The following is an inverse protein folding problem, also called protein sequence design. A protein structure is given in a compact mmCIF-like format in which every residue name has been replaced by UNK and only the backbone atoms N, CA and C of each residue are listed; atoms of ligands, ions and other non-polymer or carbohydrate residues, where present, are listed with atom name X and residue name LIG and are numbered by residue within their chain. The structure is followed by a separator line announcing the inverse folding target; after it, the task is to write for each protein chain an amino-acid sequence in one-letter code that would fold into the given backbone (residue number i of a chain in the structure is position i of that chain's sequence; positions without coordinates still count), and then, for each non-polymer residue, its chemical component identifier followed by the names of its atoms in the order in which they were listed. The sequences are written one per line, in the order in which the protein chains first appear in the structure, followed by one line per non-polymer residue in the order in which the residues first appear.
data_IF_320023216802
#
_entry.id   IF_320023216802
#
_cell.length_a   1.000
_cell.length_b   1.000
_cell.length_c   1.000
_cell.angle_alpha   90.00
_cell.angle_beta   90.00
_cell.angle_gamma   90.00
#
_symmetry.space_group_name_H-M   'P 1'
#
loop_
_entity.id
_entity.type
_entity.pdbx_description
1 polymer ?
#
# COMPACT_ATOMS: atom_id res chain seq x y z
N UNK A 1 -17.81 -6.69 -14.91
CA UNK A 1 -17.73 -5.49 -14.02
C UNK A 1 -17.05 -5.44 -12.75
N UNK A 2 -15.95 -5.21 -12.62
CA UNK A 2 -14.78 -5.38 -11.81
C UNK A 2 -14.90 -4.75 -10.53
N UNK A 3 -15.28 -5.61 -9.49
CA UNK A 3 -15.57 -5.28 -8.31
C UNK A 3 -14.79 -4.65 -7.34
N UNK A 4 -13.29 -4.93 -7.91
CA UNK A 4 -12.30 -4.13 -7.50
C UNK A 4 -11.83 -2.71 -7.42
N UNK A 5 -13.19 -2.06 -8.52
CA UNK A 5 -13.24 -0.70 -8.26
C UNK A 5 -13.68 0.30 -7.43
N UNK A 6 -14.47 -0.31 -7.01
CA UNK A 6 -15.64 0.52 -5.47
C UNK A 6 -15.17 0.35 -4.55
N UNK A 7 -13.75 -0.71 -4.28
CA UNK A 7 -13.95 -0.58 -2.41
C UNK A 7 -12.74 0.13 -2.20
N UNK A 8 -12.19 1.24 -2.92
CA UNK A 8 -10.96 2.02 -2.06
C UNK A 8 -11.53 3.38 -1.41
N UNK A 9 -13.05 3.22 -1.32
CA UNK A 9 -13.55 3.84 -0.16
C UNK A 9 -14.23 3.21 0.60
N UNK A 10 -14.15 3.47 1.81
CA UNK A 10 -14.89 3.58 3.12
C UNK A 10 -13.67 3.62 4.36
N UNK A 11 -14.13 4.88 5.30
CA UNK A 11 -13.94 4.67 6.66
C UNK A 11 -12.52 5.18 7.18
N UNK A 12 -12.34 6.96 7.24
CA UNK A 12 -11.53 7.51 8.33
C UNK A 12 -10.76 7.26 8.84
N UNK A 13 -9.85 7.72 9.72
CA UNK A 13 -9.32 8.65 11.20
C UNK A 13 -8.54 7.41 12.03
N UNK A 14 -7.07 8.01 11.45
CA UNK A 14 -6.21 8.50 12.66
C UNK A 14 -5.50 9.67 13.13
N UNK A 15 -6.46 10.16 13.90
CA UNK A 15 -5.98 11.82 13.74
C UNK A 15 -4.43 11.80 14.53
N UNK A 16 -3.73 12.97 14.00
CA UNK A 16 -2.13 13.05 14.54
C UNK A 16 -2.00 13.31 16.35
N UNK A 17 -2.19 12.68 17.31
CA UNK A 17 -1.41 13.42 18.47
C UNK A 17 -0.53 12.26 19.08
N UNK A 18 0.18 12.04 19.43
CA UNK A 18 1.30 13.22 20.04
C UNK A 18 2.38 13.51 20.04
N UNK A 19 3.38 14.25 20.37
CA UNK A 19 4.67 14.21 20.49
C UNK A 19 5.03 14.54 21.96
N UNK A 20 5.95 13.56 22.52
CA UNK A 20 6.39 14.25 23.64
C UNK A 20 6.95 13.41 24.33
N UNK A 21 8.66 12.62 24.68
CA UNK A 21 9.17 12.06 25.79
C UNK A 21 9.22 10.61 25.81
N UNK A 22 10.40 10.04 25.32
CA UNK A 22 10.67 8.60 26.05
C UNK A 22 12.53 8.65 25.23
N UNK A 23 13.03 8.95 26.37
CA UNK A 23 14.79 8.89 26.14
C UNK A 23 15.38 7.58 26.20
N UNK A 24 15.67 6.85 25.60
CA UNK A 24 17.18 5.90 25.89
C UNK A 24 16.71 4.34 25.09
N UNK A 25 15.18 4.13 24.59
CA UNK A 25 14.68 2.60 23.71
C UNK A 25 13.72 3.33 23.16
N UNK A 26 12.67 3.96 23.95
CA UNK A 26 11.39 4.43 23.15
C UNK A 26 12.05 5.25 21.96
N UNK A 27 13.08 5.84 21.57
CA UNK A 27 13.36 6.83 20.83
C UNK A 27 13.21 6.13 19.26
N UNK A 28 14.18 5.18 19.26
CA UNK A 28 13.95 3.94 18.28
C UNK A 28 12.55 2.98 17.24
N UNK A 29 12.31 3.38 18.51
CA UNK A 29 10.34 2.68 18.18
C UNK A 29 9.87 3.71 17.62
N UNK A 30 9.68 5.09 18.24
CA UNK A 30 9.35 6.26 17.69
C UNK A 30 9.43 7.03 16.28
N UNK A 31 11.29 6.11 15.70
CA UNK A 31 11.46 6.54 14.72
C UNK A 31 11.00 5.60 13.66
N UNK A 32 11.02 4.38 14.00
CA UNK A 32 10.03 3.52 13.55
C UNK A 32 8.86 4.03 12.79
N UNK A 33 8.03 4.04 13.88
CA UNK A 33 6.70 4.15 13.77
C UNK A 33 6.58 5.56 12.74
N UNK A 34 7.25 6.60 12.97
CA UNK A 34 7.30 8.08 12.13
C UNK A 34 7.76 7.31 10.61
N UNK A 35 8.90 6.71 10.22
CA UNK A 35 8.74 5.93 8.75
C UNK A 35 7.88 5.14 8.19
N UNK A 36 7.80 4.85 9.35
CA UNK A 36 6.15 3.48 8.43
C UNK A 36 4.73 3.94 8.15
N UNK A 37 4.62 5.03 9.28
CA UNK A 37 3.60 5.82 8.70
C UNK A 37 3.60 7.04 7.91
N UNK A 38 5.07 7.84 7.72
CA UNK A 38 5.50 8.88 7.14
C UNK A 38 5.23 7.93 5.15
N UNK A 39 6.06 6.91 5.19
CA UNK A 39 6.44 6.46 4.13
C UNK A 39 5.31 5.50 3.25
N UNK A 40 3.94 5.54 4.53
CA UNK A 40 2.38 5.24 3.88
C UNK A 40 2.51 3.88 3.45
N UNK A 41 3.47 3.16 4.06
CA UNK A 41 3.58 1.42 3.66
C UNK A 41 2.39 0.72 4.47
N UNK A 42 2.27 1.56 5.65
CA UNK A 42 1.30 0.88 6.09
C UNK A 42 -0.17 0.64 5.86
N UNK A 43 -0.49 1.25 4.61
CA UNK A 43 -2.41 1.64 3.95
C UNK A 43 -2.21 -0.02 3.33
N UNK A 44 -0.99 -0.74 3.21
CA UNK A 44 -1.39 -1.89 2.72
C UNK A 44 -1.94 -2.51 3.16
N UNK A 45 -2.08 -2.98 4.26
CA UNK A 45 -3.05 -3.66 5.47
C UNK A 45 -4.21 -3.36 5.00
N UNK A 46 -4.48 -1.96 5.15
CA UNK A 46 -6.23 -1.99 4.80
C UNK A 46 -6.76 -2.61 3.41
N UNK A 47 -5.64 -1.95 2.09
CA UNK A 47 -5.94 -2.60 1.03
C UNK A 47 -6.48 -4.14 1.18
N UNK A 48 -5.84 -5.07 1.47
CA UNK A 48 -5.58 -6.19 1.60
C UNK A 48 -7.36 -6.43 2.52
N UNK A 49 -7.68 -6.24 3.68
CA UNK A 49 -8.94 -6.05 4.10
C UNK A 49 -10.12 -5.60 3.34
N UNK A 50 -9.87 -4.82 2.57
CA UNK A 50 -11.08 -3.86 1.97
C UNK A 50 -11.14 -4.86 1.11
N UNK A 51 -10.23 -5.44 0.49
CA UNK A 51 -10.17 -6.57 -0.82
C UNK A 51 -11.13 -7.69 -0.42
N UNK A 52 -10.73 -8.13 0.45
CA UNK A 52 -11.14 -9.69 1.85
C UNK A 52 -12.45 -9.10 2.22
N UNK A 53 -13.03 -8.31 2.69
CA UNK A 53 -14.52 -7.57 2.69
C UNK A 53 -15.25 -7.61 2.13
N UNK A 54 -15.06 -7.02 0.54
CA UNK A 54 -15.47 -7.01 -0.97
C UNK A 54 -15.37 -8.42 -1.06
N UNK A 55 -14.59 -9.59 -1.69
CA UNK A 55 -14.66 -10.26 -1.62
C UNK A 55 -15.61 -11.59 -0.81
N UNK A 56 -15.25 -11.58 0.19
CA UNK A 56 -16.29 -12.48 1.52
C UNK A 56 -17.28 -11.96 1.83
N UNK A 57 -17.77 -10.77 0.63
CA UNK A 57 -19.00 -10.32 1.43
C UNK A 57 -20.19 -11.56 1.65
N UNK A 58 -20.24 -12.29 0.73
CA UNK A 58 -21.28 -13.58 0.14
C UNK A 58 -21.23 -14.53 0.86
N UNK A 59 -19.66 -14.77 1.24
CA UNK A 59 -19.43 -16.34 2.01
C UNK A 59 -20.21 -16.77 3.09
N UNK A 60 -20.22 -18.17 3.35
CA UNK A 60 -20.74 -18.30 5.25
C UNK A 60 -19.42 -18.03 6.00
N UNK A 61 -20.57 -17.67 7.02
CA UNK A 61 -19.33 -17.06 8.01
C UNK A 61 -18.08 -17.47 8.74
N UNK A 62 -18.58 -19.16 8.58
CA UNK A 62 -17.41 -20.37 8.81
C UNK A 62 -15.81 -19.88 7.78
N UNK A 63 -16.36 -19.93 6.63
CA UNK A 63 -15.31 -20.50 5.31
C UNK A 63 -14.55 -18.90 5.70
N UNK A 64 -15.45 -17.47 5.94
CA UNK A 64 -14.80 -16.17 5.99
C UNK A 64 -14.15 -16.21 7.10
N UNK A 65 -14.49 -16.86 8.36
CA UNK A 65 -13.24 -16.48 9.33
C UNK A 65 -12.16 -17.13 9.21
N UNK A 66 -12.32 -18.57 8.37
CA UNK A 66 -11.46 -19.49 8.11
C UNK A 66 -10.33 -17.87 6.85
N UNK A 67 -11.26 -17.51 6.06
CA UNK A 67 -9.80 -16.72 5.17
C UNK A 67 -9.33 -15.54 6.08
N UNK A 68 -10.47 -14.97 7.13
CA UNK A 68 -9.44 -13.79 7.46
C UNK A 68 -8.46 -14.43 8.56
N UNK A 69 -8.70 -15.65 9.16
CA UNK A 69 -7.47 -15.85 9.94
C UNK A 69 -6.25 -16.52 9.01
N UNK A 70 -6.20 -16.98 7.50
CA UNK A 70 -5.23 -16.93 6.75
C UNK A 70 -4.75 -15.58 6.34
N UNK A 71 -5.11 -14.29 6.54
CA UNK A 71 -5.01 -13.01 6.02
C UNK A 71 -4.30 -12.21 7.18
N UNK A 72 -4.20 -13.05 8.88
CA UNK A 72 -3.87 -12.29 9.99
C UNK A 72 -2.05 -11.96 10.02
N UNK A 73 -1.10 -12.66 8.74
CA UNK A 73 0.31 -11.61 8.56
C UNK A 73 -0.07 -10.60 8.07
N UNK A 74 -1.29 -10.64 6.76
CA UNK A 74 -1.61 -8.78 6.33
C UNK A 74 -2.13 -7.85 7.52
N UNK A 75 -1.81 -8.17 8.79
CA UNK A 75 -2.94 -7.21 9.62
C UNK A 75 -1.97 -5.94 9.78
N UNK A 76 -2.67 -5.40 10.56
CA UNK A 76 -1.34 -3.58 10.80
C UNK A 76 -0.56 -3.70 11.30
N UNK A 77 -0.51 -4.54 12.79
CA UNK A 77 0.28 -5.40 14.09
C UNK A 77 1.69 -6.10 13.43
N UNK A 78 0.91 -7.04 11.97
CA UNK A 78 1.95 -8.18 11.99
C UNK A 78 3.04 -6.84 10.79
N UNK A 79 2.07 -6.34 9.98
CA UNK A 79 2.98 -5.49 9.46
C UNK A 79 4.05 -4.15 10.18
N UNK A 80 3.38 -4.08 10.62
CA UNK A 80 4.09 -3.13 11.77
C UNK A 80 5.31 -3.73 12.39
N UNK A 81 5.01 -5.13 13.06
CA UNK A 81 6.08 -5.81 13.36
C UNK A 81 7.22 -5.79 12.28
N UNK A 82 7.37 -6.31 11.26
CA UNK A 82 8.08 -7.00 10.59
C UNK A 82 8.63 -5.30 9.98
N UNK A 83 8.06 -4.50 9.36
CA UNK A 83 8.67 -3.26 9.14
C UNK A 83 9.88 -2.61 10.28
N UNK A 84 9.02 -2.54 11.78
CA UNK A 84 10.03 -2.49 12.91
C UNK A 84 11.73 -3.14 12.86
N UNK A 85 11.44 -4.46 12.64
CA UNK A 85 12.61 -5.66 12.84
C UNK A 85 13.57 -5.50 11.42
N UNK A 86 12.68 -5.13 10.38
CA UNK A 86 13.54 -4.41 9.04
C UNK A 86 14.29 -3.29 9.11
N UNK A 87 13.71 -2.05 9.85
CA UNK A 87 14.56 -1.39 10.25
C UNK A 87 15.27 -1.05 11.12
N UNK A 88 15.25 -1.74 12.33
CA UNK A 88 16.74 -2.82 13.29
C UNK A 88 18.07 -2.84 12.04
N UNK A 89 17.64 -3.01 11.31
CA UNK A 89 18.78 -3.37 9.83
C UNK A 89 19.64 -2.46 9.65
N UNK A 90 18.88 -0.88 9.49
CA UNK A 90 19.49 0.40 8.99
C UNK A 90 20.69 0.93 10.23
N UNK A 91 21.69 1.76 9.76
CA UNK A 91 22.34 2.58 10.47
C UNK A 91 21.67 3.51 10.76
N UNK A 92 22.10 3.87 12.22
CA UNK A 92 21.90 5.40 12.70
C UNK A 92 21.61 6.67 11.70
N UNK A 93 23.00 6.43 10.94
CA UNK A 93 22.79 8.04 9.97
C UNK A 93 21.96 7.60 8.31
N UNK A 94 21.51 5.81 8.22
CA UNK A 94 19.97 5.99 7.22
C UNK A 94 19.08 6.42 8.11
N UNK A 95 19.05 5.91 9.30
CA UNK A 95 17.37 6.14 10.26
C UNK A 95 17.45 7.80 9.88
N UNK A 96 18.60 8.12 10.43
CA UNK A 96 18.36 10.05 10.34
C UNK A 96 17.96 10.42 9.05
N UNK A 97 18.45 9.91 7.96
CA UNK A 97 18.46 9.98 6.79
C UNK A 97 17.08 9.68 6.06
N UNK A 98 16.35 8.49 6.43
CA UNK A 98 14.69 8.88 6.34
C UNK A 98 14.13 9.72 7.08
N UNK A 99 14.16 10.05 8.17
CA UNK A 99 13.58 11.07 9.11
C UNK A 99 13.50 12.45 8.13
N UNK A 100 14.59 12.84 8.00
CA UNK A 100 14.89 13.87 7.26
C UNK A 100 14.12 14.12 6.04
N UNK A 101 13.65 12.65 5.08
CA UNK A 101 12.95 12.62 3.96
C UNK A 101 11.60 12.60 4.41
N UNK A 102 11.00 11.79 5.24
CA UNK A 102 9.64 11.76 5.85
C UNK A 102 9.41 13.21 6.55
N UNK A 103 10.01 13.85 7.04
CA UNK A 103 9.69 15.29 7.65
C UNK A 103 9.68 16.56 6.62
N UNK A 104 10.08 16.31 5.58
CA UNK A 104 10.09 17.14 4.66
C UNK A 104 8.87 17.85 4.40
N UNK A 105 8.56 19.03 4.28
CA UNK A 105 7.86 20.17 4.45
C UNK A 105 6.94 19.30 2.87
N UNK A 106 7.39 18.98 1.89
CA UNK A 106 6.92 18.70 0.28
C UNK A 106 6.52 17.32 0.52
N UNK A 107 7.18 16.53 1.43
CA UNK A 107 6.78 14.98 1.65
C UNK A 107 5.75 15.33 2.42
N UNK A 108 5.52 15.97 3.53
CA UNK A 108 4.16 16.12 4.33
C UNK A 108 3.12 16.51 3.67
N UNK A 109 3.37 17.63 2.55
CA UNK A 109 2.10 18.02 1.81
C UNK A 109 1.68 16.73 0.20
N UNK A 110 2.74 16.36 0.30
CA UNK A 110 2.18 15.32 -0.70
C UNK A 110 1.38 14.11 -0.08
N UNK A 111 1.66 13.19 0.95
CA UNK A 111 1.25 12.71 1.62
C UNK A 111 -0.22 13.50 1.82
N UNK A 112 -0.26 14.23 2.49
CA UNK A 112 -2.16 15.20 2.89
C UNK A 112 -3.00 15.37 1.42
N UNK A 113 -2.07 15.18 0.50
CA UNK A 113 -3.19 15.31 -1.34
C UNK A 113 -2.91 13.59 -1.53
N UNK A 114 -2.54 13.00 -1.07
CA UNK A 114 -3.08 11.73 -1.32
C UNK A 114 -3.92 11.29 -0.61
N UNK A 115 -3.67 11.58 0.68
CA UNK A 115 -5.17 11.06 1.74
C UNK A 115 -6.22 11.66 1.46
N UNK A 116 -6.15 13.37 1.08
CA UNK A 116 -7.44 13.43 0.42
C UNK A 116 -8.10 13.09 -0.96
N UNK A 117 -7.33 12.78 -1.46
CA UNK A 117 -7.87 12.26 -2.83
C UNK A 117 -8.08 10.89 -2.52
N UNK A 118 -8.09 10.15 -1.51
CA UNK A 118 -8.17 8.56 -1.16
C UNK A 118 -9.64 8.83 -0.68
N UNK A 119 -10.26 9.94 0.48
CA UNK A 119 -11.30 10.28 0.68
C UNK A 119 -12.30 10.89 -0.38
N UNK A 120 -11.59 11.50 -1.13
CA UNK A 120 -12.66 12.06 -2.34
C UNK A 120 -13.37 11.24 -3.24
N UNK A 121 -12.53 9.52 -2.89
CA UNK A 121 -12.82 8.54 -4.42
C UNK A 121 -14.44 8.11 -3.72
N UNK A 122 -15.25 8.13 -4.87
CA UNK A 122 -16.31 7.57 -4.65
C UNK A 122 -17.52 9.09 -4.81
N UNK A 123 -17.01 10.17 -4.72
CA UNK A 123 -17.81 11.06 -4.29
C UNK A 123 -18.07 11.66 -6.24
N UNK A 124 -18.91 12.39 -6.28
CA UNK A 124 -18.97 13.20 -7.74
C UNK A 124 -18.44 14.19 -8.29
N UNK A 125 -17.18 14.23 -7.51
CA UNK A 125 -16.08 15.53 -8.26
C UNK A 125 -14.78 14.62 -8.64
N UNK A 126 -14.70 13.40 -7.80
CA UNK A 126 -13.74 12.47 -8.05
C UNK A 126 -13.86 11.97 -9.59
N UNK A 127 -15.59 11.38 -9.90
CA UNK A 127 -15.99 10.66 -11.10
C UNK A 127 -15.72 12.00 -12.20
N UNK A 128 -16.28 13.02 -11.95
CA UNK A 128 -16.09 13.91 -12.77
C UNK A 128 -14.89 14.12 -13.57
N UNK A 129 -14.18 14.16 -12.55
CA UNK A 129 -12.04 14.58 -12.89
C UNK A 129 -12.20 13.32 -13.95
N UNK A 130 -12.71 11.42 -13.44
CA UNK A 130 -11.85 10.51 -14.00
C UNK A 130 -12.83 10.67 -15.37
N UNK A 131 -13.68 10.72 -15.65
CA UNK A 131 -14.56 11.19 -16.76
C UNK A 131 -13.55 12.17 -17.58
N UNK A 132 -13.36 13.14 -16.96
CA UNK A 132 -12.69 14.55 -18.14
C UNK A 132 -11.51 14.05 -17.84
N UNK A 133 -10.26 13.49 -17.65
CA UNK A 133 -9.09 12.70 -17.55
C UNK A 133 -9.33 11.83 -18.88
N UNK A 134 -10.17 11.08 -19.03
CA UNK A 134 -10.20 10.23 -20.08
C UNK A 134 -10.72 10.88 -21.57
N UNK A 135 -11.64 12.29 -21.46
CA UNK A 135 -11.95 12.64 -22.78
C UNK A 135 -10.36 13.84 -23.47
N UNK A 136 -10.11 14.45 -21.72
CA UNK A 136 -9.05 15.49 -22.37
C UNK A 136 -7.71 15.05 -21.44
N UNK A 137 -6.75 14.18 -21.80
CA UNK A 137 -5.49 14.12 -21.01
C UNK A 137 -4.60 15.24 -20.85
N UNK A 138 -4.58 15.53 -19.42
CA UNK A 138 -3.03 16.53 -19.60
C UNK A 138 -2.02 16.40 -20.28
N UNK A 139 -1.24 17.81 -20.18
CA UNK A 139 -0.02 17.56 -21.55
C UNK A 139 0.62 16.86 -20.95
N UNK A 140 1.35 15.70 -22.02
CA UNK A 140 2.11 14.45 -21.66
C UNK A 140 3.35 14.70 -21.09
N UNK A 141 4.27 15.83 -20.85
CA UNK A 141 4.79 16.34 -19.90
C UNK A 141 4.14 16.50 -18.33
N UNK A 142 3.41 16.29 -18.06
CA UNK A 142 2.52 16.26 -16.66
C UNK A 142 2.14 14.63 -16.53
N UNK A 143 2.50 14.15 -17.28
CA UNK A 143 2.10 12.31 -17.28
C UNK A 143 3.14 12.17 -17.07
N UNK A 144 4.23 12.23 -17.44
CA UNK A 144 5.74 11.70 -17.51
C UNK A 144 6.36 11.78 -16.47
N UNK A 145 6.04 13.35 -15.72
CA UNK A 145 6.65 13.43 -14.26
C UNK A 145 5.86 13.05 -12.89
N UNK A 146 4.77 12.75 -13.28
CA UNK A 146 3.49 11.34 -12.52
C UNK A 146 4.00 10.06 -12.66
N UNK A 147 4.03 9.87 -13.77
CA UNK A 147 4.56 8.04 -14.13
C UNK A 147 6.45 7.96 -13.12
N UNK A 148 6.82 9.04 -13.33
CA UNK A 148 7.96 9.42 -12.78
C UNK A 148 7.92 9.02 -11.19
N UNK A 149 6.93 10.38 -10.45
CA UNK A 149 6.28 9.59 -9.29
C UNK A 149 6.07 8.59 -8.61
N UNK A 150 4.83 8.20 -9.93
CA UNK A 150 4.73 6.81 -9.43
C UNK A 150 5.53 5.51 -9.11
N UNK A 151 6.47 5.87 -9.97
CA UNK A 151 7.90 4.68 -10.53
C UNK A 151 8.56 4.36 -9.12
N UNK A 152 8.36 5.93 -8.58
CA UNK A 152 9.43 6.36 -7.69
C UNK A 152 9.01 5.92 -5.75
N UNK A 153 7.51 6.46 -5.70
CA UNK A 153 6.89 5.71 -4.55
C UNK A 153 6.82 3.71 -5.03
N UNK A 154 6.73 3.56 -6.06
CA UNK A 154 6.58 1.88 -6.38
C UNK A 154 4.79 1.61 -5.68
N UNK A 155 4.22 2.05 -5.56
CA UNK A 155 2.59 1.73 -5.46
C UNK A 155 2.19 1.07 -6.34
N UNK A 156 1.80 0.82 -7.12
CA UNK A 156 1.73 -0.30 -8.22
C UNK A 156 2.58 -1.60 -7.92
N UNK A 157 3.96 -1.69 -7.59
CA UNK A 157 4.27 -2.90 -7.11
C UNK A 157 3.80 -3.42 -6.00
N UNK A 158 3.61 -2.91 -4.52
CA UNK A 158 3.13 -3.01 -3.58
C UNK A 158 2.00 -3.17 -3.73
N UNK A 159 0.76 -2.62 -4.43
CA UNK A 159 -0.31 -3.29 -4.56
C UNK A 159 -0.77 -4.83 -5.57
N UNK A 160 -0.11 -4.69 -6.70
CA UNK A 160 0.24 -6.12 -7.49
C UNK A 160 0.61 -6.93 -6.18
N UNK A 161 1.46 -6.65 -5.56
CA UNK A 161 2.03 -7.72 -4.40
C UNK A 161 1.15 -8.43 -3.91
N UNK A 162 0.03 -7.13 -3.00
CA UNK A 162 -0.76 -7.72 -2.18
C UNK A 162 -1.68 -8.49 -2.79
N UNK A 163 -1.89 -8.39 -3.82
CA UNK A 163 -3.32 -8.83 -4.87
C UNK A 163 -2.71 -10.10 -4.84
N UNK A 164 -1.85 -10.50 -5.53
CA UNK A 164 -1.11 -11.46 -6.15
C UNK A 164 -1.01 -12.49 -4.63
N UNK A 165 -0.07 -12.01 -3.69
CA UNK A 165 -0.23 -12.93 -2.56
C UNK A 165 -1.57 -13.21 -1.35
N UNK A 166 -2.34 -12.48 -1.75
CA UNK A 166 -3.72 -13.17 -1.33
C UNK A 166 -4.82 -13.35 -2.32
N UNK A 167 -4.80 -13.01 -3.39
CA UNK A 167 -5.57 -13.99 -4.53
C UNK A 167 -6.15 -15.58 -4.32
N UNK A 168 -4.76 -16.16 -4.27
CA UNK A 168 -5.10 -17.75 -3.81
C UNK A 168 -6.48 -18.26 -2.28
N UNK A 169 -5.92 -17.03 -1.57
CA UNK A 169 -6.49 -17.04 -0.33
C UNK A 169 -8.09 -17.02 -0.22
N UNK A 170 -8.24 -15.94 -1.10
CA UNK A 170 -9.77 -15.09 -1.40
C UNK A 170 -10.63 -15.59 -2.90
N UNK A 171 -9.85 -16.68 -3.24
CA UNK A 171 -10.04 -17.33 -4.43
C UNK A 171 -10.76 -16.21 -5.23
N UNK A 172 -9.85 -15.80 -5.43
CA UNK A 172 -9.98 -14.31 -6.56
C UNK A 172 -8.95 -14.65 -7.99
N UNK A 173 -9.66 -15.30 -9.40
CA UNK A 173 -9.00 -15.13 -10.51
C UNK A 173 -8.83 -13.79 -10.71
N UNK A 174 -7.16 -14.19 -11.01
CA UNK A 174 -6.81 -12.50 -11.73
C UNK A 174 -6.77 -13.04 -12.86
N UNK A 175 -7.05 -11.54 -13.75
CA UNK A 175 -7.18 -12.09 -15.46
C UNK A 175 -6.66 -11.79 -16.02
N UNK A 176 -5.72 -11.66 -17.06
CA UNK A 176 -4.47 -11.55 -17.83
C UNK A 176 -5.07 -9.90 -18.16
N UNK A 177 -3.92 -9.29 -17.25
CA UNK A 177 -4.17 -7.43 -17.44
C UNK A 177 -4.05 -7.22 -16.18
N UNK A 178 -4.81 -7.71 -15.25
CA UNK A 178 -4.33 -6.99 -13.63
C UNK A 178 -4.04 -6.27 -13.44
N UNK A 179 -2.14 -6.29 -13.87
CA UNK A 179 -0.78 -5.55 -13.58
C UNK A 179 -1.34 -4.36 -14.45
N UNK A 180 -1.74 -4.23 -15.30
CA UNK A 180 -1.71 -2.64 -16.16
C UNK A 180 -3.07 -2.29 -15.67
N UNK A 181 -4.14 -2.89 -15.11
CA UNK A 181 -5.63 -2.11 -14.93
C UNK A 181 -4.74 -1.78 -13.35
N UNK A 182 -4.64 -2.32 -12.72
CA UNK A 182 -3.87 -1.23 -11.45
C UNK A 182 -2.18 -0.85 -11.39
N UNK A 183 -1.92 -0.84 -12.78
CA UNK A 183 -0.52 0.50 -12.50
C UNK A 183 -1.47 1.94 -13.32
N UNK A 184 -2.42 1.40 -14.24
CA UNK A 184 -3.40 2.47 -14.78
C UNK A 184 -4.32 3.17 -13.73
N UNK A 185 -4.76 2.22 -12.91
CA UNK A 185 -5.36 2.86 -11.66
C UNK A 185 -4.87 3.74 -10.53
N UNK A 186 -3.47 3.28 -10.41
CA UNK A 186 -2.50 3.85 -9.45
C UNK A 186 -2.32 5.67 -10.38
N UNK A 187 -1.88 5.78 -11.66
CA UNK A 187 -1.71 6.76 -12.17
C UNK A 187 -3.10 7.69 -12.22
N UNK A 188 -4.02 6.68 -12.90
CA UNK A 188 -5.17 7.49 -12.34
C UNK A 188 -5.62 8.53 -11.08
N UNK A 189 -5.44 7.80 -10.07
CA UNK A 189 -5.17 8.52 -8.79
C UNK A 189 -4.13 9.57 -8.46
N UNK A 190 -2.90 9.43 -9.01
CA UNK A 190 -1.46 10.38 -8.62
C UNK A 190 -2.25 11.68 -9.79
N UNK A 191 -3.00 11.14 -10.74
CA UNK A 191 -3.45 12.55 -11.06
C UNK A 191 -4.24 13.08 -10.85
N UNK A 192 -5.24 12.77 -10.37
CA UNK A 192 -5.97 13.31 -9.31
C UNK A 192 -5.72 14.17 -7.94
N UNK A 193 -4.65 13.15 -7.15
CA UNK A 193 -4.16 13.51 -6.07
C UNK A 193 -3.43 14.65 -6.14
N UNK A 194 -2.49 14.96 -6.94
CA UNK A 194 -1.72 15.74 -7.96
C UNK A 194 -2.35 16.91 -8.58
N UNK A 195 -3.91 16.98 -8.75
CA UNK A 195 -4.44 17.94 -9.66
C UNK A 195 -3.63 19.41 -9.94
N UNK A 196 -3.60 19.54 -8.79
CA UNK A 196 -3.42 21.31 -8.29
C UNK A 196 -1.96 21.47 -8.21
N UNK A 197 -1.01 20.48 -8.07
CA UNK A 197 0.45 20.43 -7.86
C UNK A 197 0.89 20.88 -8.77
N UNK A 198 2.14 21.77 -8.35
CA UNK A 198 3.28 22.31 -9.84
C UNK A 198 3.94 21.11 -10.37
N UNK A 199 4.47 21.41 -11.64
CA UNK A 199 5.66 20.68 -11.94
C UNK A 199 7.18 20.94 -10.61
N UNK A 200 7.15 21.37 -10.43
CA UNK A 200 8.27 22.00 -9.66
C UNK A 200 8.24 20.66 -8.30
N UNK A 201 7.13 21.34 -8.04
CA UNK A 201 7.28 20.48 -6.53
C UNK A 201 6.84 19.05 -6.70
N UNK A 202 6.58 18.43 -7.72
CA UNK A 202 6.53 17.04 -8.17
C UNK A 202 7.80 16.60 -8.43
N UNK A 203 8.74 17.06 -8.96
CA UNK A 203 9.82 16.89 -9.37
C UNK A 203 10.41 16.93 -7.81
N UNK A 204 10.15 18.14 -6.68
CA UNK A 204 10.75 17.59 -6.13
C UNK A 204 10.41 16.62 -4.58
N UNK A 205 9.25 16.00 -4.56
CA UNK A 205 8.88 14.84 -4.16
C UNK A 205 9.21 13.71 -4.99
N UNK A 206 9.27 13.66 -6.69
CA UNK A 206 10.01 12.60 -6.92
C UNK A 206 11.70 12.24 -6.19
N UNK A 207 12.52 13.30 -6.49
CA UNK A 207 13.74 13.75 -5.80
C UNK A 207 13.95 12.97 -4.41
N UNK A 208 12.65 12.81 -3.33
CA UNK A 208 12.67 12.35 -2.16
C UNK A 208 12.40 11.24 -2.03
N UNK A 209 11.52 10.74 -3.44
CA UNK A 209 11.11 9.29 -2.85
C UNK A 209 12.12 8.67 -3.57
N UNK A 210 13.27 9.11 -4.58
CA UNK A 210 14.39 8.56 -5.37
C UNK A 210 15.62 7.91 -4.56
N UNK A 211 15.91 9.08 -3.59
CA UNK A 211 16.78 9.06 -2.25
C UNK A 211 17.18 7.66 -2.05
N UNK A 212 18.51 6.93 -2.15
CA UNK A 212 18.90 5.71 -1.98
C UNK A 212 18.35 4.96 -0.76
N UNK A 213 18.68 5.70 0.57
CA UNK A 213 17.84 5.02 1.54
C UNK A 213 15.95 5.06 1.19
N UNK A 214 15.52 5.48 1.20
CA UNK A 214 14.26 5.72 0.84
C UNK A 214 14.07 4.68 -0.52
N UNK A 215 14.77 4.40 -1.44
CA UNK A 215 14.60 3.05 -2.17
C UNK A 215 14.72 2.30 -1.38
N UNK A 216 16.04 2.21 -0.92
CA UNK A 216 16.63 1.09 -0.20
C UNK A 216 15.12 0.46 1.10
N UNK A 217 14.87 1.15 1.93
CA UNK A 217 13.86 0.97 2.80
C UNK A 217 12.47 0.63 1.51
N UNK A 218 12.20 1.17 0.61
CA UNK A 218 10.55 0.63 0.19
C UNK A 218 10.90 -0.66 -0.68
N UNK A 219 12.06 -1.15 -1.38
CA UNK A 219 12.75 -2.39 -1.72
C UNK A 219 12.73 -3.44 -0.36
N UNK A 220 13.11 -2.97 0.38
CA UNK A 220 13.27 -4.68 1.26
C UNK A 220 12.12 -4.46 2.28
N UNK A 221 11.20 -3.09 2.13
CA UNK A 221 9.85 -3.61 2.76
C UNK A 221 8.76 -4.39 2.42
N UNK A 222 8.85 -4.13 0.97
CA UNK A 222 8.24 -4.81 -0.24
C UNK A 222 8.58 -6.75 -0.18
N UNK A 223 9.52 -6.88 0.43
CA UNK A 223 10.20 -8.13 -0.05
C UNK A 223 10.11 -8.86 1.45
N UNK A 224 10.00 -8.12 2.53
CA UNK A 224 9.48 -9.01 3.60
C UNK A 224 7.59 -8.93 4.15
N UNK A 225 7.08 -8.69 2.88
CA UNK A 225 5.68 -8.92 2.77
C UNK A 225 5.23 -10.19 2.55
N UNK A 226 4.29 -10.48 3.38
CA UNK A 226 3.34 -11.75 3.35
C UNK A 226 3.23 -12.30 1.97
N UNK A 227 3.81 -13.79 1.82
CA UNK A 227 3.17 -14.60 0.72
C UNK A 227 2.39 -15.50 1.22
N UNK A 228 0.91 -15.03 1.26
CA UNK A 228 0.01 -16.13 1.86
C UNK A 228 -0.33 -17.49 0.44
N UNK A 229 0.32 -18.13 0.89
CA UNK A 229 0.34 -19.72 -0.08
C UNK A 229 -1.26 -19.79 0.18
N UNK A 230 -2.00 -19.98 -1.22
CA UNK A 230 -3.68 -20.17 -1.22
C UNK A 230 -3.47 -21.67 -0.53
N UNK A 231 -4.54 -22.33 -0.23
CA UNK A 231 -4.70 -23.27 0.35
C UNK A 231 -3.59 -24.56 -0.11
N UNK A 232 -2.88 -24.92 0.83
CA UNK A 232 -2.40 -26.29 0.72
C UNK A 232 -3.54 -27.54 0.99
N UNK A 233 -3.67 -28.28 -0.56
CA UNK A 233 -4.39 -29.17 0.49
C UNK A 233 -3.69 -30.37 0.80
N UNK A 234 -3.92 -30.45 2.11
CA UNK A 234 -3.38 -31.47 3.22
C UNK A 234 -4.16 -32.63 2.52
N UNK A 235 -3.99 -33.59 1.00
CA UNK A 235 -4.33 -34.74 0.93
C UNK A 235 -4.51 -36.04 1.85
N UNK A 236 -5.05 -35.37 3.08
CA UNK A 236 -5.97 -36.27 4.01
C UNK A 236 -6.33 -37.62 3.43
N UNK A 237 -5.38 -38.70 3.36
CA UNK A 237 -5.50 -40.32 2.82
C UNK A 237 -4.63 -40.66 1.99
N UNK A 238 -3.63 -41.02 2.85
CA UNK A 238 -2.73 -42.58 2.63
C UNK A 238 -2.31 -42.97 4.11
N UNK A 239 -3.07 -43.54 4.57
CA UNK A 239 -3.67 -44.87 5.65
C UNK A 239 -2.97 -46.07 4.46
N UNK A 240 -1.63 -46.03 4.00
CA UNK A 240 -0.98 -47.63 4.04
C UNK A 240 -1.05 -48.78 5.18
N UNK A 241 -2.15 -49.46 4.80
CA UNK A 241 -2.34 -50.43 5.73
C UNK A 241 -1.31 -51.53 5.15
N UNK A 242 -0.55 -51.35 6.06
CA UNK A 242 0.20 -52.80 6.13
C UNK A 242 0.10 -53.86 6.69
N UNK A 243 -0.56 -54.67 6.53
CA UNK A 243 -0.67 -56.46 6.40
C UNK A 243 -1.03 -57.12 5.66
N UNK A 244 0.10 -57.62 4.87
CA UNK A 244 0.07 -58.76 4.94
C UNK A 244 2.03 -59.56 4.65
#
# INVERSE_FOLDING_TARGET
MNRFLTSLVAVTGIALTSAELAYGDGANEGAAERIISGSGVSGISTQVRQLAEAQLSDSKDIERRQRMRQLLPWSPSALNESFTHLLASFTDDEITRLLMIIDDSIMARGRLMEDIALREQGTPEYERYMQRLAAYPPAVSRVQRLEGLVSATRMSEWLIHAQTSVAGVLEQDLDQGYEATTRDTVLNFMLYAYRRVSNAEIDALTRLWTDPVMQRWLTEALAVLPETAGPSFVTDGQLLNTSQ
#
